data_IF_115717988201
#
_entry.id   IF_115717988201
#
_cell.length_a   1.000
_cell.length_b   1.000
_cell.length_c   1.000
_cell.angle_alpha   90.00
_cell.angle_beta   90.00
_cell.angle_gamma   90.00
#
_symmetry.space_group_name_H-M   'P 1'
#
loop_
_entity.id
_entity.type
_entity.pdbx_description
1 polymer ?
#
# COMPACT_ATOMS: atom_id res chain seq x y z
N UNK A 1 11.62 -40.60 -33.64
CA UNK A 1 11.39 -39.34 -32.80
C UNK A 1 9.56 -39.41 -33.21
N UNK A 2 8.97 -39.93 -32.13
CA UNK A 2 7.65 -39.99 -32.76
C UNK A 2 7.26 -38.58 -32.74
N UNK A 3 6.21 -37.94 -33.95
CA UNK A 3 5.82 -36.47 -34.25
C UNK A 3 4.21 -36.92 -33.63
N UNK A 4 3.97 -36.44 -32.53
CA UNK A 4 2.68 -36.36 -31.74
C UNK A 4 2.13 -35.44 -32.90
N UNK A 5 1.12 -35.65 -33.52
CA UNK A 5 0.33 -34.76 -33.99
C UNK A 5 -0.40 -33.82 -33.20
N UNK A 6 -0.01 -32.97 -33.28
CA UNK A 6 -0.72 -31.79 -32.40
C UNK A 6 -1.89 -31.64 -32.70
N UNK A 7 -3.05 -31.89 -32.34
CA UNK A 7 -4.47 -31.89 -32.64
C UNK A 7 -4.98 -30.40 -33.01
N UNK A 8 -4.88 -29.57 -33.41
CA UNK A 8 -5.44 -28.51 -33.32
C UNK A 8 -7.17 -28.88 -32.53
N UNK A 9 -7.05 -27.65 -31.48
CA UNK A 9 -8.20 -27.40 -30.90
C UNK A 9 -9.35 -27.12 -31.69
N UNK A 10 -10.71 -28.14 -31.60
CA UNK A 10 -11.97 -28.27 -32.48
C UNK A 10 -13.00 -27.17 -31.64
N UNK A 11 -13.02 -26.49 -32.38
CA UNK A 11 -13.75 -25.55 -31.05
C UNK A 11 -15.05 -25.36 -31.77
N UNK A 12 -15.24 -25.68 -32.99
CA UNK A 12 -16.69 -25.68 -33.15
C UNK A 12 -17.63 -27.15 -32.36
N UNK A 13 -17.07 -27.64 -31.45
CA UNK A 13 -17.70 -29.12 -31.62
C UNK A 13 -17.25 -29.34 -30.28
N UNK A 14 -16.71 -28.75 -29.23
CA UNK A 14 -16.73 -29.26 -27.43
C UNK A 14 -17.84 -27.88 -26.89
N UNK A 15 -18.22 -28.56 -25.93
CA UNK A 15 -18.78 -27.75 -24.71
C UNK A 15 -18.20 -26.94 -23.53
N UNK A 16 -18.78 -25.95 -23.39
CA UNK A 16 -17.67 -24.97 -22.43
C UNK A 16 -16.86 -25.96 -21.05
N UNK A 17 -18.01 -27.26 -20.59
CA UNK A 17 -17.41 -28.14 -19.97
C UNK A 17 -16.41 -28.83 -20.85
N UNK A 18 -16.70 -29.68 -21.72
CA UNK A 18 -15.57 -30.54 -22.59
C UNK A 18 -14.30 -29.90 -22.76
N UNK A 19 -14.60 -28.42 -22.90
CA UNK A 19 -13.00 -27.48 -22.87
C UNK A 19 -12.44 -27.41 -21.72
N UNK A 20 -13.07 -27.28 -20.19
CA UNK A 20 -12.44 -27.71 -19.41
C UNK A 20 -12.09 -28.58 -18.76
N UNK A 21 -12.33 -30.05 -19.21
CA UNK A 21 -12.33 -31.44 -19.03
C UNK A 21 -10.78 -31.29 -19.99
N UNK A 22 -10.57 -31.00 -21.08
CA UNK A 22 -9.83 -31.42 -22.02
C UNK A 22 -8.25 -30.48 -21.39
N UNK A 23 -8.62 -29.47 -21.09
CA UNK A 23 -7.67 -28.63 -20.85
C UNK A 23 -7.05 -28.67 -19.29
N UNK A 24 -7.93 -29.62 -18.09
CA UNK A 24 -7.87 -30.15 -16.95
C UNK A 24 -6.78 -31.21 -17.22
N UNK A 25 -7.01 -32.58 -18.45
CA UNK A 25 -6.59 -33.42 -18.84
C UNK A 25 -5.07 -33.31 -19.88
N UNK A 26 -4.90 -32.30 -20.57
CA UNK A 26 -3.98 -32.59 -22.10
C UNK A 26 -3.66 -30.66 -22.10
N UNK A 27 -3.77 -30.04 -21.17
CA UNK A 27 -3.35 -28.49 -21.69
C UNK A 27 -1.24 -28.33 -21.88
N UNK A 28 -0.74 -29.17 -21.66
CA UNK A 28 0.50 -29.35 -21.81
C UNK A 28 0.98 -29.90 -23.46
N UNK A 29 -0.15 -30.67 -23.79
CA UNK A 29 -0.12 -30.72 -25.63
C UNK A 29 -0.37 -29.96 -26.34
N UNK A 30 -1.30 -28.85 -26.07
CA UNK A 30 -1.25 -27.21 -26.75
C UNK A 30 -0.41 -26.94 -26.68
N UNK A 31 0.25 -26.56 -27.84
CA UNK A 31 1.29 -25.13 -28.48
C UNK A 31 0.73 -24.21 -27.74
N UNK A 32 1.78 -23.18 -27.50
CA UNK A 32 1.05 -21.82 -27.49
C UNK A 32 0.42 -20.97 -28.20
N UNK A 33 0.83 -21.04 -29.53
CA UNK A 33 0.31 -20.84 -30.61
C UNK A 33 -1.51 -21.19 -31.00
N UNK A 34 -1.65 -22.38 -30.30
CA UNK A 34 -3.27 -22.95 -31.05
C UNK A 34 -3.99 -22.49 -29.82
N UNK A 35 -3.61 -22.01 -28.44
CA UNK A 35 -4.06 -21.62 -27.39
C UNK A 35 -4.20 -19.93 -27.37
N UNK A 36 -3.35 -19.45 -28.31
CA UNK A 36 -3.83 -17.58 -29.02
C UNK A 36 -4.71 -17.72 -30.22
N UNK A 37 -4.11 -18.92 -31.52
CA UNK A 37 -5.53 -18.84 -32.69
C UNK A 37 -6.76 -19.03 -32.09
N UNK A 38 -7.25 -19.80 -30.29
CA UNK A 38 -8.34 -20.52 -30.55
C UNK A 38 -8.84 -18.38 -29.65
N UNK A 39 -8.29 -16.98 -29.31
CA UNK A 39 -8.40 -15.99 -28.57
C UNK A 39 -8.56 -15.08 -30.08
N UNK A 40 -8.52 -15.38 -31.18
CA UNK A 40 -8.14 -14.72 -32.30
C UNK A 40 -9.71 -14.90 -33.10
N UNK A 41 -10.49 -15.88 -32.81
CA UNK A 41 -11.78 -16.39 -33.38
C UNK A 41 -12.52 -15.44 -32.47
N UNK A 42 -14.19 -15.49 -33.27
CA UNK A 42 -15.04 -14.98 -32.75
C UNK A 42 -15.58 -15.96 -31.89
N UNK A 43 -15.30 -16.15 -30.45
CA UNK A 43 -15.40 -16.75 -29.34
C UNK A 43 -16.47 -16.75 -28.31
N UNK A 44 -17.28 -17.09 -27.78
CA UNK A 44 -18.08 -16.99 -26.85
C UNK A 44 -17.28 -16.28 -25.76
N UNK A 45 -18.06 -15.49 -24.76
CA UNK A 45 -17.08 -14.92 -23.59
C UNK A 45 -16.62 -15.23 -22.70
N UNK A 46 -17.24 -16.62 -22.32
CA UNK A 46 -16.81 -18.01 -21.65
C UNK A 46 -15.70 -18.74 -22.09
N UNK A 47 -16.12 -19.46 -23.16
CA UNK A 47 -14.61 -19.90 -23.96
C UNK A 47 -13.24 -18.66 -23.77
N UNK A 48 -13.24 -17.67 -23.84
CA UNK A 48 -12.64 -16.56 -23.57
C UNK A 48 -11.78 -16.61 -22.24
N UNK A 49 -12.65 -16.65 -21.39
CA UNK A 49 -12.32 -16.84 -19.75
C UNK A 49 -11.53 -17.97 -19.71
N UNK A 50 -12.14 -19.07 -20.62
CA UNK A 50 -11.38 -20.48 -19.86
C UNK A 50 -9.83 -20.67 -20.61
N UNK A 51 -9.53 -20.00 -22.01
CA UNK A 51 -8.72 -20.65 -22.37
C UNK A 51 -7.39 -19.54 -21.90
N UNK A 52 -8.09 -18.17 -21.57
CA UNK A 52 -6.97 -17.17 -20.83
C UNK A 52 -6.43 -17.68 -19.30
N UNK A 53 -7.64 -18.56 -18.75
CA UNK A 53 -6.83 -18.86 -17.49
C UNK A 53 -5.79 -20.39 -18.42
N UNK A 54 -6.60 -20.89 -19.13
CA UNK A 54 -5.26 -22.34 -19.52
C UNK A 54 -4.33 -21.58 -19.63
N UNK A 55 -3.90 -20.18 -20.58
CA UNK A 55 -2.64 -19.89 -20.80
C UNK A 55 -2.32 -19.12 -19.22
N UNK A 56 -2.85 -18.68 -18.47
CA UNK A 56 -2.28 -18.39 -17.49
C UNK A 56 -1.71 -19.35 -16.30
N UNK A 57 -2.40 -20.64 -16.28
CA UNK A 57 -2.39 -22.00 -15.37
C UNK A 57 -0.62 -22.18 -16.44
N UNK A 58 -0.59 -22.24 -17.53
CA UNK A 58 0.45 -22.83 -18.47
C UNK A 58 1.90 -22.13 -18.48
N UNK A 59 1.57 -20.96 -18.40
CA UNK A 59 2.13 -20.08 -17.92
C UNK A 59 3.25 -19.69 -16.62
N UNK A 60 2.26 -20.39 -15.51
CA UNK A 60 3.12 -20.46 -14.08
C UNK A 60 3.39 -21.51 -13.85
N UNK A 61 3.49 -23.18 -14.92
CA UNK A 61 3.70 -24.31 -14.82
C UNK A 61 2.55 -24.71 -13.56
N UNK A 62 1.14 -24.61 -13.46
CA UNK A 62 0.27 -25.15 -12.49
C UNK A 62 -0.52 -25.42 -13.12
N UNK A 63 -1.24 -26.58 -12.64
CA UNK A 63 -1.93 -27.51 -13.21
C UNK A 63 -3.66 -26.98 -13.26
N UNK A 64 -4.39 -27.05 -14.72
CA UNK A 64 -5.41 -26.34 -14.70
C UNK A 64 -6.57 -26.77 -13.87
N UNK A 65 -7.10 -25.15 -13.23
CA UNK A 65 -7.69 -25.71 -12.53
C UNK A 65 -8.98 -24.64 -11.94
N UNK A 66 -9.79 -24.53 -13.42
CA UNK A 66 -11.29 -24.10 -13.47
C UNK A 66 -12.51 -24.51 -13.32
N UNK A 67 -13.31 -24.57 -12.66
CA UNK A 67 -15.03 -24.94 -12.74
C UNK A 67 -15.43 -24.02 -13.82
N UNK A 68 -16.56 -24.67 -14.13
CA UNK A 68 -17.68 -23.85 -15.12
C UNK A 68 -18.22 -22.53 -14.50
N UNK A 69 -18.56 -23.23 -13.01
CA UNK A 69 -18.89 -21.87 -11.90
C UNK A 69 -18.57 -20.57 -11.51
N UNK A 70 -17.56 -20.76 -11.96
CA UNK A 70 -15.83 -20.24 -11.84
C UNK A 70 -15.88 -18.87 -12.61
N UNK A 71 -15.85 -19.95 -13.92
CA UNK A 71 -15.66 -18.76 -15.46
C UNK A 71 -17.28 -18.13 -15.93
N UNK A 72 -18.06 -18.89 -15.25
CA UNK A 72 -19.70 -17.70 -15.66
C UNK A 72 -19.23 -16.95 -14.80
N UNK A 73 -19.06 -17.34 -13.66
CA UNK A 73 -19.42 -15.84 -12.29
C UNK A 73 -18.07 -14.97 -12.66
N UNK A 74 -16.46 -15.24 -13.67
CA UNK A 74 -16.05 -14.39 -14.03
C UNK A 74 -16.18 -13.41 -15.07
N UNK A 75 -17.17 -14.60 -16.11
CA UNK A 75 -17.94 -13.63 -17.43
C UNK A 75 -18.92 -12.72 -16.50
N UNK A 76 -19.72 -12.56 -15.98
CA UNK A 76 -20.63 -11.94 -15.13
C UNK A 76 -20.09 -10.81 -14.60
N UNK A 77 -19.21 -11.00 -14.23
CA UNK A 77 -17.93 -9.88 -13.28
C UNK A 77 -17.47 -8.92 -14.34
N UNK A 78 -17.35 -9.32 -15.70
CA UNK A 78 -16.35 -8.46 -16.56
C UNK A 78 -17.51 -8.37 -17.42
N UNK A 79 -19.21 -8.52 -17.61
CA UNK A 79 -20.06 -7.94 -18.32
C UNK A 79 -20.69 -6.53 -17.30
N UNK A 80 -20.54 -6.82 -15.90
CA UNK A 80 -21.30 -6.28 -15.30
C UNK A 80 -20.08 -5.07 -14.96
N UNK A 81 -18.79 -5.11 -15.11
CA UNK A 81 -17.90 -4.24 -15.23
C UNK A 81 -17.91 -3.25 -16.44
N UNK A 82 -18.35 -4.05 -17.05
CA UNK A 82 -18.80 -3.02 -18.70
C UNK A 82 -19.31 -2.49 -18.54
N UNK A 83 -20.49 -2.67 -18.44
CA UNK A 83 -21.94 -2.17 -18.23
C UNK A 83 -22.16 -0.91 -17.20
N UNK A 84 -21.31 -0.85 -16.19
CA UNK A 84 -21.20 0.53 -15.09
C UNK A 84 -19.98 1.17 -15.68
N UNK A 85 -19.02 0.62 -16.43
CA UNK A 85 -18.21 1.60 -16.55
C UNK A 85 -18.50 2.27 -18.01
N UNK A 86 -19.95 1.65 -18.86
CA UNK A 86 -20.58 2.39 -20.25
C UNK A 86 -21.04 3.60 -19.59
N UNK A 87 -21.97 2.96 -18.60
CA UNK A 87 -23.15 3.97 -17.79
C UNK A 87 -22.29 5.28 -16.83
N UNK A 88 -21.41 4.87 -16.31
CA UNK A 88 -20.48 6.20 -15.73
C UNK A 88 -20.16 7.01 -16.53
N UNK A 89 -19.44 6.55 -17.84
CA UNK A 89 -18.84 7.25 -19.24
C UNK A 89 -20.41 8.52 -19.91
N UNK A 90 -21.02 7.59 -19.86
CA UNK A 90 -22.40 7.45 -20.43
C UNK A 90 -22.96 8.96 -19.58
N UNK A 91 -23.60 8.55 -18.46
CA UNK A 91 -23.66 9.90 -17.54
C UNK A 91 -22.78 10.88 -16.91
N UNK A 92 -21.77 10.79 -17.25
CA UNK A 92 -20.54 11.92 -17.39
C UNK A 92 -21.10 12.77 -18.58
N UNK A 93 -20.84 12.04 -19.83
CA UNK A 93 -21.41 12.66 -20.84
C UNK A 93 -22.56 13.27 -21.28
N UNK A 94 -24.15 13.04 -20.91
CA UNK A 94 -25.13 13.36 -21.35
C UNK A 94 -25.93 13.60 -19.81
N UNK A 95 -25.52 13.62 -18.46
CA UNK A 95 -26.29 14.15 -17.49
C UNK A 95 -27.79 13.11 -17.34
N UNK A 96 -28.76 13.47 -17.53
CA UNK A 96 -30.09 13.46 -16.79
C UNK A 96 -30.64 12.55 -18.26
N UNK A 97 -30.59 12.77 -19.55
CA UNK A 97 -30.67 12.21 -20.51
C UNK A 97 -29.85 11.09 -21.01
N UNK A 98 -28.71 10.40 -19.70
CA UNK A 98 -28.01 9.04 -20.39
C UNK A 98 -29.14 7.82 -20.17
N UNK A 99 -30.47 7.62 -19.85
CA UNK A 99 -30.75 6.46 -19.76
C UNK A 99 -31.45 6.24 -21.34
N UNK A 100 -31.37 7.13 -22.28
CA UNK A 100 -32.12 6.89 -23.80
C UNK A 100 -30.76 6.06 -24.72
N UNK A 101 -29.47 6.61 -23.66
CA UNK A 101 -28.31 6.15 -24.62
C UNK A 101 -28.20 4.94 -23.59
N UNK A 102 -28.14 4.63 -22.77
CA UNK A 102 -27.94 3.40 -22.19
C UNK A 102 -28.79 2.10 -22.60
N UNK A 103 -30.49 2.50 -22.64
CA UNK A 103 -30.60 1.69 -23.42
C UNK A 103 -30.58 1.06 -25.03
N UNK A 104 -29.89 2.04 -25.55
CA UNK A 104 -29.79 1.82 -26.55
C UNK A 104 -28.87 0.24 -27.06
N UNK A 105 -27.97 0.24 -25.72
CA UNK A 105 -26.67 -0.83 -25.55
C UNK A 105 -26.98 -1.83 -24.56
N UNK A 106 -28.11 -1.49 -23.69
CA UNK A 106 -28.25 -2.47 -22.64
C UNK A 106 -29.88 -2.04 -22.18
N UNK A 107 -30.76 -2.87 -23.40
CA UNK A 107 -32.29 -3.17 -23.31
C UNK A 107 -33.20 -2.57 -21.86
N UNK A 108 -32.40 -4.36 -21.26
CA UNK A 108 -32.89 -4.21 -20.18
C UNK A 108 -32.48 -3.50 -18.45
N UNK A 109 -32.08 -2.38 -19.59
CA UNK A 109 -31.13 -1.44 -18.19
C UNK A 109 -32.74 -1.00 -17.54
N UNK A 110 -33.10 -1.09 -15.99
CA UNK A 110 -34.40 -0.51 -15.30
C UNK A 110 -33.18 0.96 -14.67
N UNK A 111 -34.41 1.56 -14.60
CA UNK A 111 -33.66 3.37 -13.65
C UNK A 111 -33.18 2.77 -12.36
N UNK A 112 -33.72 1.62 -11.76
CA UNK A 112 -33.43 1.78 -10.83
C UNK A 112 -32.07 0.89 -10.42
N UNK A 113 -31.19 0.70 -11.93
CA UNK A 113 -30.02 0.26 -11.79
C UNK A 113 -29.02 1.28 -11.70
N UNK A 114 -29.25 2.38 -12.05
CA UNK A 114 -28.60 3.70 -12.68
C UNK A 114 -27.95 4.02 -11.42
N UNK A 115 -28.77 4.48 -10.10
CA UNK A 115 -28.08 4.98 -9.17
C UNK A 115 -26.40 3.70 -8.33
N UNK A 116 -26.81 2.22 -8.96
CA UNK A 116 -26.10 1.04 -8.07
C UNK A 116 -25.19 1.08 -8.78
N UNK A 117 -25.10 1.59 -10.22
CA UNK A 117 -23.90 1.38 -11.34
C UNK A 117 -23.35 2.58 -11.01
N UNK A 118 -23.60 3.89 -11.26
CA UNK A 118 -23.14 5.27 -10.60
C UNK A 118 -22.42 5.42 -8.99
N UNK A 119 -22.51 4.39 -8.19
CA UNK A 119 -21.61 4.32 -7.03
C UNK A 119 -19.95 3.76 -6.81
N UNK A 120 -19.08 4.54 -6.97
CA UNK A 120 -17.82 4.59 -6.81
C UNK A 120 -17.69 4.33 -5.51
N UNK A 121 -17.02 2.93 -4.91
CA UNK A 121 -16.88 2.29 -3.57
C UNK A 121 -15.54 3.22 -3.39
N UNK A 122 -15.47 3.89 -2.40
CA UNK A 122 -14.15 4.95 -2.09
C UNK A 122 -12.98 4.17 -2.37
N UNK A 123 -12.03 4.21 -2.78
CA UNK A 123 -10.66 3.36 -2.23
C UNK A 123 -10.56 3.61 -0.55
N UNK A 124 -10.54 2.89 0.54
CA UNK A 124 -9.78 3.18 1.51
C UNK A 124 -8.20 3.39 1.41
N UNK A 125 -7.85 4.74 1.90
CA UNK A 125 -6.66 5.17 2.11
C UNK A 125 -5.48 4.25 2.96
N UNK A 126 -4.62 4.05 2.09
CA UNK A 126 -3.42 2.86 2.74
C UNK A 126 -3.11 3.58 4.10
N UNK A 127 -2.69 3.63 5.23
CA UNK A 127 -1.93 4.39 6.30
C UNK A 127 -0.67 4.07 5.06
N UNK A 128 0.36 5.13 5.74
CA UNK A 128 1.78 5.14 5.10
C UNK A 128 2.43 4.58 6.55
N UNK A 129 2.87 3.80 6.17
CA UNK A 129 4.28 3.09 7.33
C UNK A 129 5.32 3.85 7.66
N UNK A 130 4.96 4.64 8.79
CA UNK A 130 6.18 5.52 9.41
C UNK A 130 7.45 4.17 10.02
N UNK A 131 8.54 5.03 9.50
CA UNK A 131 9.42 4.44 9.85
C UNK A 131 9.75 5.06 11.69
N UNK A 132 9.67 4.13 12.85
CA UNK A 132 9.67 4.68 14.12
C UNK A 132 11.02 5.39 13.79
N UNK A 133 11.24 6.77 14.68
CA UNK A 133 12.34 7.73 15.05
C UNK A 133 12.98 7.32 16.50
N UNK A 134 14.00 7.88 16.48
CA UNK A 134 14.86 6.82 17.42
C UNK A 134 15.00 8.15 18.51
N UNK A 135 15.72 9.09 17.66
CA UNK A 135 16.36 10.66 17.95
C UNK A 135 15.02 11.40 19.06
N UNK A 136 16.17 12.02 19.90
CA UNK A 136 16.07 12.47 21.22
C UNK A 136 14.49 13.33 21.14
N UNK A 137 14.29 13.89 20.35
CA UNK A 137 12.97 14.78 20.67
C UNK A 137 11.96 13.90 19.86
N UNK A 138 12.32 13.04 18.51
CA UNK A 138 10.75 11.96 18.78
C UNK A 138 10.77 11.42 20.37
N UNK A 139 11.72 10.89 20.84
CA UNK A 139 11.61 10.02 22.26
C UNK A 139 10.98 10.67 23.50
N UNK A 140 11.55 12.58 23.66
CA UNK A 140 10.82 13.28 24.48
C UNK A 140 9.16 13.56 24.08
N UNK A 141 8.82 13.08 22.79
CA UNK A 141 7.36 13.77 22.12
C UNK A 141 6.59 13.09 23.14
N UNK A 142 6.72 11.75 22.57
CA UNK A 142 6.30 10.60 22.85
C UNK A 142 5.98 10.52 24.35
N UNK A 143 7.00 10.81 25.42
CA UNK A 143 7.23 10.66 26.56
C UNK A 143 6.17 11.80 26.77
N UNK A 144 5.81 12.74 26.64
CA UNK A 144 5.24 14.02 26.83
C UNK A 144 3.93 13.78 26.40
N UNK A 145 3.77 13.24 24.95
CA UNK A 145 2.56 12.51 24.59
C UNK A 145 1.97 11.32 25.80
N UNK A 146 2.16 11.09 26.06
CA UNK A 146 1.56 10.11 27.32
C UNK A 146 1.20 10.63 28.62
N UNK A 147 1.70 11.88 28.91
CA UNK A 147 1.63 12.18 30.36
C UNK A 147 0.99 13.40 29.36
N UNK A 148 0.47 13.64 28.61
CA UNK A 148 -0.61 14.82 28.14
C UNK A 148 -2.08 14.25 28.11
N UNK A 149 -1.98 12.58 27.96
CA UNK A 149 -3.28 12.14 27.90
C UNK A 149 -3.42 11.31 29.37
N UNK A 150 -2.52 11.43 30.15
CA UNK A 150 -2.49 10.86 31.75
C UNK A 150 -2.82 11.93 32.73
N UNK A 151 -2.19 13.22 32.68
CA UNK A 151 -2.70 14.12 33.44
C UNK A 151 -3.69 15.11 33.68
N UNK A 152 -4.51 15.58 34.41
CA UNK A 152 -5.84 15.38 34.50
C UNK A 152 -5.71 17.72 33.79
N UNK A 153 -6.61 17.78 32.38
CA UNK A 153 -6.72 19.11 31.86
C UNK A 153 -7.10 20.07 33.02
N UNK A 154 -7.13 19.90 33.58
CA UNK A 154 -7.41 21.13 35.36
C UNK A 154 -6.78 21.55 35.76
N UNK A 155 -5.30 21.04 35.71
CA UNK A 155 -4.18 21.11 37.21
C UNK A 155 -3.09 21.88 35.79
N UNK A 156 -2.49 22.82 37.33
CA UNK A 156 -1.63 23.09 36.39
C UNK A 156 -0.15 22.90 36.12
N UNK A 157 -0.15 21.28 36.53
CA UNK A 157 0.65 20.30 35.65
C UNK A 157 0.79 20.23 34.22
N UNK A 158 -0.34 20.35 33.95
CA UNK A 158 -1.51 20.04 32.29
C UNK A 158 -1.03 21.35 31.67
N UNK A 159 -0.74 22.33 31.94
CA UNK A 159 0.34 23.67 31.19
C UNK A 159 1.71 23.46 31.25
N UNK A 160 2.03 23.05 32.50
CA UNK A 160 3.85 22.11 32.83
C UNK A 160 3.89 21.19 31.57
N UNK A 161 2.92 20.39 31.06
CA UNK A 161 3.35 19.34 29.62
C UNK A 161 3.08 19.99 28.43
N UNK A 162 2.07 21.19 28.18
CA UNK A 162 2.18 21.34 27.10
C UNK A 162 3.04 22.44 25.98
N UNK A 163 3.54 22.92 27.14
CA UNK A 163 4.55 24.27 27.10
C UNK A 163 5.48 23.25 26.73
N UNK A 164 6.74 22.54 26.78
CA UNK A 164 7.53 21.01 26.23
C UNK A 164 7.00 20.79 24.76
N UNK A 165 5.51 20.17 24.74
CA UNK A 165 5.32 19.60 23.73
C UNK A 165 5.23 20.59 22.50
N UNK A 166 4.60 22.01 22.62
CA UNK A 166 4.96 23.10 21.75
C UNK A 166 6.20 23.38 21.11
N UNK A 167 7.53 23.34 22.26
CA UNK A 167 9.12 24.19 22.38
C UNK A 167 9.52 22.58 21.62
N UNK A 168 9.03 21.51 21.50
CA UNK A 168 9.65 20.44 21.07
C UNK A 168 9.02 20.29 19.61
N UNK A 169 8.14 20.04 19.72
CA UNK A 169 7.47 19.93 17.97
C UNK A 169 7.49 21.34 17.26
N UNK A 170 8.15 22.82 17.48
CA UNK A 170 8.48 23.51 16.74
C UNK A 170 9.90 23.36 16.46
N UNK A 171 10.80 23.12 17.50
CA UNK A 171 12.12 22.39 16.91
C UNK A 171 12.56 21.63 16.38
N UNK A 172 11.36 20.57 16.20
CA UNK A 172 11.51 19.13 15.63
C UNK A 172 11.24 19.96 13.81
N UNK A 173 9.92 20.38 13.79
CA UNK A 173 9.83 21.52 12.27
C UNK A 173 10.85 22.05 12.00
N UNK A 174 11.53 22.63 12.52
CA UNK A 174 12.25 23.72 12.16
C UNK A 174 14.04 22.73 11.87
N UNK A 175 14.02 21.51 11.98
CA UNK A 175 15.29 20.33 12.37
C UNK A 175 16.03 21.68 12.99
N UNK A 176 15.98 22.05 14.49
CA UNK A 176 16.79 23.23 14.86
C UNK A 176 18.23 22.44 15.81
N UNK A 177 19.43 22.57 15.89
CA UNK A 177 20.37 21.96 17.15
C UNK A 177 19.78 21.65 18.07
N UNK A 178 19.87 20.62 18.72
CA UNK A 178 19.21 20.24 20.55
C UNK A 178 20.34 21.18 21.13
N UNK A 179 20.13 21.70 21.83
CA UNK A 179 21.08 22.35 22.91
C UNK A 179 21.06 21.60 24.41
N UNK A 180 21.91 21.63 24.77
CA UNK A 180 22.47 21.10 26.04
C UNK A 180 23.39 21.33 27.04
N UNK A 181 22.70 22.03 28.39
CA UNK A 181 24.08 22.99 28.72
C UNK A 181 24.26 21.82 30.29
N UNK A 182 25.73 22.35 30.22
CA UNK A 182 26.14 21.32 31.07
C UNK A 182 26.83 22.44 32.13
N UNK A 183 27.39 21.65 33.39
CA UNK A 183 28.40 22.28 34.58
C UNK A 183 29.32 21.38 35.08
N UNK A 184 30.48 22.27 34.16
CA UNK A 184 31.71 21.96 34.65
C UNK A 184 32.62 22.47 35.32
N UNK A 185 33.16 22.28 36.77
CA UNK A 185 33.87 23.07 38.15
C UNK A 185 33.65 24.24 38.24
N UNK A 186 32.35 23.63 37.89
CA UNK A 186 31.40 25.37 38.66
C UNK A 186 30.93 26.26 37.48
N UNK A 187 31.17 25.90 36.13
CA UNK A 187 31.30 26.60 34.86
C UNK A 187 30.40 26.55 34.07
N UNK A 188 28.91 27.05 33.58
CA UNK A 188 28.60 26.47 32.80
C UNK A 188 28.63 26.51 31.20
N UNK A 189 28.68 25.80 30.58
CA UNK A 189 29.07 25.42 29.38
C UNK A 189 27.88 25.01 27.99
N UNK A 190 27.10 25.31 27.07
CA UNK A 190 26.28 25.05 26.21
C UNK A 190 27.45 23.95 25.06
N UNK A 191 26.60 22.93 24.79
CA UNK A 191 26.96 21.83 23.38
C UNK A 191 25.74 21.84 22.97
N UNK A 192 25.99 22.16 21.59
CA UNK A 192 25.12 21.57 20.01
C UNK A 192 25.07 20.69 19.51
N UNK A 193 24.04 19.70 19.31
CA UNK A 193 24.48 18.22 19.21
C UNK A 193 23.38 18.53 17.69
N UNK A 194 23.10 17.79 16.62
CA UNK A 194 22.55 17.69 15.44
C UNK A 194 21.12 17.12 15.82
N UNK A 195 20.09 17.43 14.95
CA UNK A 195 18.46 17.41 15.73
C UNK A 195 18.39 16.01 15.49
N UNK A 196 19.00 15.13 14.96
CA UNK A 196 18.61 13.87 14.49
C UNK A 196 19.27 12.95 15.68
N UNK A 197 20.52 13.52 16.75
CA UNK A 197 20.93 12.83 17.41
C UNK A 197 19.88 12.19 18.32
N UNK A 198 20.68 10.75 18.56
CA UNK A 198 19.88 9.80 19.77
C UNK A 198 20.33 10.03 20.72
N UNK A 199 18.84 9.74 21.53
CA UNK A 199 18.59 9.96 23.20
C UNK A 199 19.92 9.27 23.73
N UNK A 200 20.28 8.28 23.51
CA UNK A 200 21.08 7.64 24.07
C UNK A 200 22.80 8.08 24.05
N UNK A 201 23.21 9.49 22.91
CA UNK A 201 24.28 9.47 22.73
C UNK A 201 24.01 10.94 24.10
N UNK A 202 23.12 11.68 23.50
CA UNK A 202 22.96 12.63 24.13
C UNK A 202 22.88 12.24 25.97
N UNK A 203 22.42 11.58 26.26
CA UNK A 203 22.34 10.69 28.06
C UNK A 203 23.82 10.47 28.29
N UNK A 204 24.28 9.70 27.33
CA UNK A 204 25.97 9.65 27.89
C UNK A 204 26.71 10.45 28.11
N UNK A 205 26.64 11.35 27.14
CA UNK A 205 27.49 12.85 26.48
C UNK A 205 26.87 13.76 28.27
N UNK A 206 25.29 13.88 28.68
CA UNK A 206 25.17 14.28 29.92
C UNK A 206 25.60 13.81 31.45
N UNK A 207 25.65 11.97 31.17
CA UNK A 207 26.38 11.49 32.37
C UNK A 207 27.94 11.38 32.31
N UNK A 208 28.76 11.43 31.13
CA UNK A 208 29.77 12.22 31.41
C UNK A 208 30.18 13.36 31.76
N UNK A 209 29.34 13.94 31.32
CA UNK A 209 29.57 15.94 31.77
C UNK A 209 29.42 16.22 33.26
N UNK A 210 28.88 15.15 33.84
CA UNK A 210 28.61 14.87 35.74
C UNK A 210 29.31 14.23 36.08
N UNK A 211 30.34 13.50 35.78
CA UNK A 211 31.57 12.83 36.58
C UNK A 211 32.83 13.62 37.42
N UNK A 212 32.98 13.81 38.02
CA UNK A 212 33.87 14.27 39.04
C UNK A 212 35.41 14.38 38.01
N UNK A 213 36.39 15.21 38.02
CA UNK A 213 37.45 14.94 37.59
C UNK A 213 37.07 15.30 35.85
N UNK A 214 36.00 15.40 34.73
CA UNK A 214 36.04 15.41 33.38
C UNK A 214 36.55 16.83 33.09
N UNK A 215 37.10 16.76 31.78
CA UNK A 215 37.39 17.96 31.66
C UNK A 215 36.90 18.72 30.41
N UNK A 216 37.31 19.59 29.77
CA UNK A 216 36.33 20.28 28.49
C UNK A 216 36.98 19.34 27.36
N UNK A 217 38.28 19.28 27.17
CA UNK A 217 39.03 18.34 26.20
C UNK A 217 38.42 17.16 25.85
N UNK A 218 38.01 16.48 27.39
CA UNK A 218 37.82 15.42 27.03
C UNK A 218 36.62 14.53 27.01
N UNK A 219 35.37 15.88 26.94
CA UNK A 219 33.82 16.20 26.47
C UNK A 219 34.29 16.07 24.75
N UNK A 220 35.28 17.06 24.67
CA UNK A 220 35.45 17.49 23.51
C UNK A 220 35.73 16.32 22.37
N UNK A 221 36.76 15.32 23.03
CA UNK A 221 37.28 14.08 22.32
C UNK A 221 35.70 13.07 22.37
N UNK A 222 35.20 12.79 23.24
CA UNK A 222 34.10 12.14 23.07
C UNK A 222 33.04 12.49 21.84
N UNK A 223 32.85 13.74 22.21
CA UNK A 223 32.04 14.19 21.01
C UNK A 223 32.54 14.09 19.86
N UNK A 224 33.84 14.55 19.42
CA UNK A 224 34.45 14.26 17.95
C UNK A 224 34.53 12.70 17.86
N UNK A 225 34.85 11.75 18.71
CA UNK A 225 34.26 10.64 18.44
C UNK A 225 33.15 9.44 17.87
N UNK A 226 32.19 10.33 18.87
CA UNK A 226 31.07 9.82 18.58
C UNK A 226 30.29 10.12 18.06
N UNK A 227 30.16 11.70 17.74
CA UNK A 227 29.22 12.27 16.80
C UNK A 227 29.47 13.05 15.79
N UNK A 228 31.08 12.69 15.17
CA UNK A 228 31.66 12.92 13.44
C UNK A 228 31.34 11.57 13.09
N UNK A 229 29.96 10.88 13.23
CA UNK A 229 29.74 9.86 12.06
C UNK A 229 28.77 10.43 11.08
N UNK A 230 29.15 11.53 10.41
CA UNK A 230 27.98 12.22 9.58
C UNK A 230 28.92 12.30 7.91
#
# INVERSE_FOLDING_TARGET
>A
MVQLAVELIQLPNLTEQDLIEEFTSNLDRYSWTDLFNVLDHEITPIVKVIVRAAIHSKEREKPFNLTLERATSRVKQIQNTKRKNFVRRTFKKWGIFCMQEIVKLYPDYLEAMLPLDLVIKRKKAKAKKTKPRNDFRARQLAKYDIAYHTTDSSSKEFNKICEPIASLTHADLKKAPIRLTVTLSGEKYQYSFHWNTDEREIKEFHALANKAGVTHEQLGQYRANTLIKF
#
